data_IF_143310709940
#
_entry.id   IF_143310709940
#
_cell.length_a   1.000
_cell.length_b   1.000
_cell.length_c   1.000
_cell.angle_alpha   90.00
_cell.angle_beta   90.00
_cell.angle_gamma   90.00
#
_symmetry.space_group_name_H-M   'P 1'
#
loop_
_entity.id
_entity.type
_entity.pdbx_description
1 polymer ?
#
# COMPACT_ATOMS: atom_id res chain seq x y z
N UNK A 1 17.35 -18.94 -11.92
CA UNK A 1 17.90 -18.66 -10.31
C UNK A 1 18.29 -17.81 -9.57
N UNK A 2 19.11 -16.77 -10.75
CA UNK A 2 19.46 -15.15 -10.45
C UNK A 2 18.08 -14.73 -10.29
N UNK A 3 16.99 -14.23 -11.21
CA UNK A 3 15.85 -13.66 -11.24
C UNK A 3 14.90 -13.82 -9.96
N UNK A 4 14.84 -15.17 -9.37
CA UNK A 4 13.90 -15.47 -8.11
C UNK A 4 14.56 -14.92 -6.70
N UNK A 5 15.77 -14.91 -6.97
CA UNK A 5 16.97 -14.57 -5.42
C UNK A 5 16.83 -12.79 -5.41
N UNK A 6 16.50 -12.20 -6.83
CA UNK A 6 16.30 -11.13 -7.03
C UNK A 6 15.30 -10.26 -6.29
N UNK A 7 14.28 -10.81 -7.29
CA UNK A 7 12.98 -10.93 -6.25
C UNK A 7 12.21 -10.61 -4.70
N UNK A 8 13.03 -11.94 -4.65
CA UNK A 8 12.75 -12.46 -3.00
C UNK A 8 13.64 -11.40 -1.74
N UNK A 9 15.00 -10.88 -2.30
CA UNK A 9 15.69 -10.23 -1.53
C UNK A 9 15.30 -8.37 -2.08
N UNK A 10 14.59 -8.52 -2.68
CA UNK A 10 13.79 -6.96 -2.61
C UNK A 10 12.30 -7.20 -2.20
N UNK A 11 12.08 -8.41 -2.31
CA UNK A 11 10.77 -8.31 -0.86
C UNK A 11 10.69 -8.15 0.43
N UNK A 12 11.89 -9.14 0.63
CA UNK A 12 12.68 -8.98 2.35
C UNK A 12 12.97 -7.29 2.53
N UNK A 13 14.08 -7.05 2.00
CA UNK A 13 14.60 -5.75 1.94
C UNK A 13 13.09 -4.45 2.06
N UNK A 14 11.79 -4.32 1.34
CA UNK A 14 11.34 -3.75 1.61
C UNK A 14 10.00 -4.49 3.35
N UNK A 15 9.54 -5.56 3.42
CA UNK A 15 9.29 -6.10 4.47
C UNK A 15 10.22 -5.29 5.76
N UNK A 16 11.56 -5.56 5.65
CA UNK A 16 12.16 -5.01 7.04
C UNK A 16 12.49 -3.88 7.36
N UNK A 17 12.07 -2.69 6.24
CA UNK A 17 12.30 -1.79 5.80
C UNK A 17 10.95 -0.92 6.64
N UNK A 18 9.57 -1.93 6.42
CA UNK A 18 8.39 -0.97 6.42
C UNK A 18 7.99 -1.29 7.69
N UNK A 19 8.37 -2.97 8.07
CA UNK A 19 8.17 -3.55 9.70
C UNK A 19 8.66 -2.09 10.61
N UNK A 20 10.01 -1.59 10.25
CA UNK A 20 10.73 -1.22 11.25
C UNK A 20 10.62 0.66 11.81
N UNK A 21 9.89 0.66 10.08
CA UNK A 21 9.29 2.87 10.23
C UNK A 21 8.04 2.56 10.72
N UNK A 22 7.21 1.23 10.83
CA UNK A 22 5.79 1.41 11.62
C UNK A 22 6.10 1.07 12.72
N UNK A 23 7.03 0.07 13.14
CA UNK A 23 7.17 -0.36 14.85
C UNK A 23 7.46 0.67 15.20
N UNK A 24 8.62 1.49 14.99
CA UNK A 24 8.99 2.60 15.93
C UNK A 24 8.23 3.51 15.64
N UNK A 25 6.95 3.77 14.70
CA UNK A 25 6.15 4.73 15.01
C UNK A 25 5.23 4.26 15.82
N UNK A 26 4.75 3.02 16.19
CA UNK A 26 4.32 2.41 16.71
C UNK A 26 4.28 2.68 18.02
N UNK A 27 5.46 2.40 18.22
CA UNK A 27 6.24 2.27 20.10
C UNK A 27 6.59 3.73 20.48
N UNK A 28 7.07 4.77 19.90
CA UNK A 28 7.18 5.93 20.30
C UNK A 28 6.09 7.01 20.38
N UNK A 29 4.63 6.78 19.52
CA UNK A 29 3.72 7.67 20.10
C UNK A 29 2.41 6.90 20.70
N UNK A 30 2.37 5.45 20.67
CA UNK A 30 1.04 5.40 21.09
C UNK A 30 1.26 4.37 22.19
N UNK A 31 0.30 4.75 23.62
CA UNK A 31 0.60 4.02 24.59
C UNK A 31 0.06 3.25 24.56
N UNK A 32 0.30 1.88 26.32
CA UNK A 32 0.00 0.47 25.83
C UNK A 32 -1.78 0.41 25.84
N UNK A 33 -2.34 0.88 26.62
CA UNK A 33 -3.84 1.64 26.02
C UNK A 33 -4.59 1.54 25.49
N UNK A 34 -3.85 2.25 24.18
CA UNK A 34 -4.51 2.70 22.84
C UNK A 34 -4.77 1.59 22.05
N UNK A 35 -3.47 0.34 22.14
CA UNK A 35 -3.42 -0.93 21.51
C UNK A 35 -4.00 -2.17 22.12
N UNK A 36 -5.16 -1.53 23.30
CA UNK A 36 -5.63 -2.87 23.67
C UNK A 36 -6.90 -3.48 22.51
N UNK A 37 -7.31 -4.80 23.08
CA UNK A 37 -7.70 -5.50 22.16
C UNK A 37 -8.29 -6.34 23.48
N UNK A 38 -9.66 -6.79 23.49
CA UNK A 38 -10.43 -7.07 24.64
C UNK A 38 -9.44 -7.25 26.11
N UNK A 39 -9.46 -6.11 26.20
CA UNK A 39 -8.53 -6.19 27.69
C UNK A 39 -6.56 -6.19 27.50
N UNK A 40 -6.25 -6.98 26.52
CA UNK A 40 -4.71 -7.29 26.34
C UNK A 40 -4.42 -6.08 25.29
N UNK A 41 -3.11 -5.64 25.79
CA UNK A 41 -2.14 -4.50 25.28
C UNK A 41 -1.32 -5.66 23.97
N UNK A 42 -1.72 -5.21 22.65
CA UNK A 42 -0.99 -5.83 21.78
C UNK A 42 0.33 -5.22 21.39
N UNK A 43 1.39 -5.81 21.56
CA UNK A 43 2.22 -5.52 21.30
C UNK A 43 2.75 -4.94 19.78
N UNK A 44 3.18 -3.50 19.94
CA UNK A 44 3.39 -2.75 18.71
C UNK A 44 4.18 -3.18 17.19
N UNK A 45 5.83 -4.01 17.93
CA UNK A 45 5.80 -4.60 16.98
C UNK A 45 4.85 -5.86 15.98
N UNK A 46 4.55 -6.77 16.70
CA UNK A 46 3.81 -7.73 16.49
C UNK A 46 2.74 -7.30 15.49
N UNK A 47 2.23 -5.90 16.31
CA UNK A 47 1.26 -5.27 15.00
C UNK A 47 1.74 -4.74 14.12
N UNK A 48 2.76 -4.75 14.05
CA UNK A 48 3.56 -3.67 12.83
C UNK A 48 4.00 -5.09 11.14
N UNK A 49 4.19 -6.16 12.44
CA UNK A 49 4.72 -7.28 11.12
C UNK A 49 3.27 -7.61 10.43
N UNK A 50 2.13 -7.38 11.07
CA UNK A 50 1.39 -8.10 10.42
C UNK A 50 0.35 -7.01 9.81
N UNK A 51 0.39 -5.59 9.99
CA UNK A 51 0.19 -4.74 8.92
C UNK A 51 1.20 -4.88 7.61
N UNK A 52 1.98 -5.09 8.09
CA UNK A 52 3.40 -4.95 7.16
C UNK A 52 3.14 -6.11 5.60
N UNK A 53 3.16 -7.76 6.49
CA UNK A 53 2.69 -8.37 5.80
C UNK A 53 1.70 -8.66 5.04
N UNK A 54 0.71 -8.04 5.83
CA UNK A 54 -0.67 -8.03 4.72
C UNK A 54 -1.15 -6.82 3.97
N UNK A 55 -0.41 -5.96 4.41
CA UNK A 55 -0.47 -4.54 3.51
C UNK A 55 0.32 -5.27 2.12
N UNK A 56 1.43 -5.50 2.26
CA UNK A 56 2.22 -5.77 1.08
C UNK A 56 1.72 -6.99 0.34
N UNK A 57 1.46 -8.04 0.60
CA UNK A 57 0.19 -9.07 0.10
C UNK A 57 -1.06 -8.91 -0.17
N UNK A 58 -1.71 -7.12 0.31
CA UNK A 58 -3.10 -6.98 -0.23
C UNK A 58 -4.12 -8.13 0.73
N UNK A 59 -3.63 -8.48 1.62
CA UNK A 59 -4.82 -9.34 2.50
C UNK A 59 -6.04 -8.84 3.14
N UNK A 60 -5.62 -7.31 3.88
CA UNK A 60 -6.26 -6.69 4.84
C UNK A 60 -6.54 -6.78 6.16
N UNK A 61 -5.75 -7.74 6.41
CA UNK A 61 -5.77 -8.33 8.13
C UNK A 61 -5.18 -7.62 9.01
N UNK A 62 -5.68 -7.50 10.12
CA UNK A 62 -5.09 -6.33 11.23
C UNK A 62 -5.07 -7.43 12.02
N UNK A 63 -4.43 -6.59 13.31
CA UNK A 63 -4.90 -7.79 14.89
C UNK A 63 -5.86 -7.42 15.66
N UNK A 64 -6.38 -6.13 15.15
CA UNK A 64 -7.81 -5.61 15.89
C UNK A 64 -9.34 -5.70 15.00
N UNK A 65 -9.86 -5.47 15.64
CA UNK A 65 -11.72 -5.77 15.09
C UNK A 65 -11.88 -4.17 14.52
N UNK A 66 -11.50 -3.32 14.68
CA UNK A 66 -11.78 -1.97 14.11
C UNK A 66 -10.58 -1.54 13.00
N UNK A 67 -10.27 -2.93 12.42
CA UNK A 67 -9.18 -2.65 11.29
C UNK A 67 -7.91 -1.56 11.50
N UNK A 68 -7.28 -0.28 11.24
CA UNK A 68 -7.22 0.72 11.39
C UNK A 68 -8.41 1.56 11.85
N UNK A 69 -8.81 1.59 12.36
CA UNK A 69 -9.78 3.01 12.31
C UNK A 69 -9.52 3.56 13.89
N UNK A 70 -8.71 2.96 14.96
CA UNK A 70 -8.00 3.58 15.92
C UNK A 70 -6.55 4.49 15.26
N UNK A 71 -6.51 4.67 14.19
CA UNK A 71 -5.70 5.52 13.32
C UNK A 71 -5.71 5.90 12.49
N UNK A 72 -6.90 6.74 12.37
CA UNK A 72 -7.71 7.64 11.45
C UNK A 72 -7.15 8.94 11.14
N UNK A 73 -6.85 9.78 12.46
CA UNK A 73 -6.35 11.09 12.70
C UNK A 73 -4.61 10.97 12.35
N UNK A 74 -4.48 9.84 12.89
CA UNK A 74 -2.89 9.91 12.64
C UNK A 74 -2.18 10.30 10.63
N UNK A 75 -1.73 10.62 10.56
CA UNK A 75 -1.05 11.30 9.19
C UNK A 75 -0.10 10.37 8.67
N UNK A 76 0.88 10.23 9.64
CA UNK A 76 2.12 9.67 9.21
C UNK A 76 1.74 8.02 9.07
N UNK A 77 1.01 7.25 10.01
CA UNK A 77 0.57 5.71 10.30
C UNK A 77 0.04 5.67 8.67
N UNK A 78 -0.75 6.81 8.56
CA UNK A 78 -2.06 6.15 7.04
C UNK A 78 -1.24 6.53 6.49
N UNK A 79 0.16 6.99 5.81
CA UNK A 79 0.55 7.23 4.68
C UNK A 79 1.71 5.96 5.29
N UNK A 80 2.37 5.32 6.11
CA UNK A 80 3.23 4.00 6.01
C UNK A 80 2.54 2.81 5.52
N UNK A 81 1.30 3.45 5.75
CA UNK A 81 0.19 1.64 5.38
C UNK A 81 -0.01 2.05 3.83
N UNK A 82 -0.61 2.95 3.41
CA UNK A 82 -0.81 3.51 2.21
C UNK A 82 0.59 3.24 1.09
N UNK A 83 1.77 3.59 1.72
CA UNK A 83 2.80 3.31 1.15
C UNK A 83 3.68 2.00 0.64
N UNK A 84 3.27 1.03 1.95
CA UNK A 84 3.53 -0.18 1.82
C UNK A 84 2.16 -0.98 0.80
N UNK A 85 1.27 -0.58 0.47
CA UNK A 85 -0.13 -1.41 0.01
C UNK A 85 0.79 -0.88 -1.45
N UNK A 86 0.74 0.32 -1.59
CA UNK A 86 1.43 0.48 -3.26
C UNK A 86 2.45 -0.09 -3.53
N UNK A 87 3.28 -0.39 -2.37
CA UNK A 87 4.85 -1.00 -3.19
C UNK A 87 4.44 -2.21 -3.02
N UNK A 88 3.34 -3.35 -2.50
CA UNK A 88 3.04 -4.61 -3.00
C UNK A 88 2.36 -4.62 -3.69
N UNK A 89 1.85 -3.59 -4.88
CA UNK A 89 1.24 -3.77 -5.98
C UNK A 89 1.70 -2.92 -7.27
N UNK A 90 1.64 -1.64 -7.24
CA UNK A 90 1.85 -0.84 -8.14
C UNK A 90 2.97 -0.45 -8.39
N UNK A 91 3.84 -0.16 -7.61
CA UNK A 91 5.08 0.38 -7.51
C UNK A 91 6.03 -1.22 -7.75
N UNK A 92 5.46 -2.26 -7.42
CA UNK A 92 6.35 -3.26 -7.69
C UNK A 92 6.84 -3.65 -8.69
N UNK A 93 6.60 -3.59 -9.76
CA UNK A 93 7.41 -3.81 -11.38
C UNK A 93 8.11 -2.26 -11.74
N UNK A 94 7.91 -1.54 -10.97
CA UNK A 94 8.49 -0.19 -11.28
C UNK A 94 9.57 -0.85 -10.40
N UNK A 95 9.92 -0.64 -8.85
CA UNK A 95 11.15 -1.02 -7.88
C UNK A 95 11.90 -2.38 -8.46
N UNK A 96 11.40 -3.23 -9.00
CA UNK A 96 11.76 -4.57 -9.65
C UNK A 96 12.93 -4.06 -10.60
N UNK A 97 12.44 -3.41 -11.52
CA UNK A 97 13.47 -2.38 -12.37
C UNK A 97 14.36 -1.75 -12.43
N UNK A 98 14.05 -0.65 -11.56
CA UNK A 98 15.35 0.13 -10.51
C UNK A 98 15.87 -0.83 -9.99
N UNK A 99 15.52 -1.62 -9.23
CA UNK A 99 16.70 -2.58 -8.85
C UNK A 99 17.69 -3.44 -9.36
N UNK A 100 17.40 -3.65 -10.51
CA UNK A 100 17.97 -4.67 -11.75
C UNK A 100 18.83 -4.01 -12.40
N UNK A 101 18.15 -2.28 -12.98
CA UNK A 101 19.46 -1.33 -13.12
C UNK A 101 20.48 -0.81 -12.50
N UNK A 102 19.91 -0.83 -10.94
CA UNK A 102 20.98 -0.29 -9.80
C UNK A 102 21.90 -1.80 -9.88
N UNK A 103 21.36 -2.82 -9.87
CA UNK A 103 22.74 -4.26 -9.68
C UNK A 103 23.38 -3.94 -11.08
N UNK A 104 23.24 -3.48 -12.31
CA UNK A 104 24.30 -3.63 -13.24
C UNK A 104 25.13 -2.44 -12.94
N UNK A 105 25.25 -1.52 -12.09
CA UNK A 105 26.25 -0.59 -11.91
C UNK A 105 26.95 -1.49 -11.00
N UNK A 106 26.79 -2.42 -9.87
CA UNK A 106 27.65 -3.06 -8.68
C UNK A 106 28.01 -4.42 -9.73
N UNK A 107 27.70 -4.93 -10.49
CA UNK A 107 27.98 -6.02 -11.04
C UNK A 107 29.02 -6.09 -11.98
N UNK A 108 29.97 -6.92 -11.74
CA UNK A 108 31.05 -7.66 -12.58
C UNK A 108 31.42 -7.73 -14.30
N UNK A 109 31.18 -6.75 -15.21
CA UNK A 109 30.94 -7.47 -16.73
C UNK A 109 30.69 -8.77 -17.21
N UNK A 110 30.81 -9.94 -16.47
CA UNK A 110 30.62 -10.99 -17.05
C UNK A 110 28.86 -11.26 -16.72
N UNK A 111 28.61 -10.93 -15.32
CA UNK A 111 27.07 -10.80 -15.46
C UNK A 111 25.99 -9.53 -15.96
N UNK A 112 26.59 -8.83 -16.24
CA UNK A 112 26.06 -7.70 -16.88
C UNK A 112 24.93 -8.33 -18.10
N UNK A 113 25.58 -9.22 -19.07
CA UNK A 113 24.82 -10.25 -20.13
C UNK A 113 23.93 -10.60 -19.43
N UNK A 114 23.57 -11.23 -18.40
CA UNK A 114 22.51 -11.63 -18.14
C UNK A 114 21.32 -11.16 -17.30
N UNK A 115 21.95 -10.11 -16.79
CA UNK A 115 20.97 -8.72 -16.47
C UNK A 115 20.25 -8.32 -17.16
N UNK A 116 20.84 -7.90 -18.78
CA UNK A 116 20.30 -7.21 -19.97
C UNK A 116 19.45 -8.40 -20.77
N UNK A 117 19.92 -9.64 -20.67
CA UNK A 117 19.09 -10.55 -21.13
C UNK A 117 17.74 -10.65 -20.50
N UNK A 118 17.53 -10.53 -19.03
CA UNK A 118 16.38 -10.73 -18.26
C UNK A 118 15.89 -9.29 -18.52
N UNK A 119 16.20 -7.93 -18.82
CA UNK A 119 15.62 -6.87 -19.27
C UNK A 119 15.06 -7.34 -20.75
N UNK A 120 15.95 -7.29 -21.29
CA UNK A 120 15.66 -8.20 -22.67
C UNK A 120 14.15 -8.85 -22.89
N UNK A 121 14.36 -10.26 -22.14
CA UNK A 121 13.11 -11.41 -22.02
C UNK A 121 12.70 -11.17 -20.96
N UNK A 122 11.77 -9.88 -20.72
CA UNK A 122 11.34 -9.91 -19.43
C UNK A 122 9.60 -10.67 -18.86
N UNK A 123 9.28 -11.16 -20.48
CA UNK A 123 8.02 -11.82 -19.84
C UNK A 123 8.24 -13.39 -19.45
N UNK A 124 9.43 -13.88 -20.26
CA UNK A 124 9.69 -15.35 -19.81
C UNK A 124 10.67 -15.99 -18.99
N UNK A 125 11.04 -14.83 -17.75
CA UNK A 125 11.52 -14.87 -16.63
C UNK A 125 11.55 -14.74 -15.45
N UNK A 126 10.23 -13.65 -15.55
CA UNK A 126 9.47 -12.98 -14.30
C UNK A 126 8.22 -12.62 -15.24
N UNK A 127 7.07 -13.10 -14.94
CA UNK A 127 5.57 -12.09 -15.06
C UNK A 127 5.26 -11.27 -14.48
N UNK A 128 6.33 -10.95 -13.16
CA UNK A 128 6.01 -9.32 -12.50
C UNK A 128 6.70 -8.09 -13.24
N UNK A 129 8.23 -8.32 -13.65
CA UNK A 129 8.91 -7.58 -14.78
C UNK A 129 7.70 -7.10 -16.31
N UNK A 130 7.51 -5.96 -16.63
CA UNK A 130 6.69 -4.99 -17.14
C UNK A 130 7.58 -4.41 -18.18
N UNK A 131 7.56 -4.29 -19.77
CA UNK A 131 8.21 -3.73 -20.37
C UNK A 131 8.07 -2.11 -19.83
N UNK A 132 9.24 -1.64 -19.86
CA UNK A 132 9.33 -0.03 -19.63
C UNK A 132 7.92 0.82 -19.91
N UNK A 133 7.62 0.48 -20.89
CA UNK A 133 6.55 2.17 -21.55
C UNK A 133 5.04 1.14 -20.56
N UNK A 134 5.17 -0.01 -20.27
CA UNK A 134 3.58 -0.81 -19.41
C UNK A 134 3.48 -0.36 -18.18
N UNK A 135 4.89 -0.57 -17.94
CA UNK A 135 4.48 -0.10 -16.20
C UNK A 135 4.69 1.35 -16.27
N UNK A 136 5.22 2.26 -16.72
CA UNK A 136 4.71 3.57 -16.91
C UNK A 136 3.13 3.82 -16.77
N UNK A 137 2.67 3.76 -18.44
CA UNK A 137 1.07 3.55 -18.51
C UNK A 137 0.44 2.79 -17.38
N UNK A 138 0.75 1.99 -17.07
CA UNK A 138 0.01 1.27 -15.76
C UNK A 138 0.25 2.22 -14.57
N UNK A 139 1.51 2.62 -13.98
CA UNK A 139 1.24 3.79 -13.24
C UNK A 139 0.94 5.14 -13.03
N UNK A 140 0.65 5.82 -14.65
CA UNK A 140 -0.22 6.57 -14.85
C UNK A 140 -1.61 6.65 -14.54
N UNK A 141 -2.10 5.69 -15.59
CA UNK A 141 -3.67 5.20 -15.27
C UNK A 141 -3.92 4.72 -13.85
N UNK A 142 -3.21 4.19 -12.89
CA UNK A 142 -3.84 4.08 -11.35
C UNK A 142 -3.66 5.10 -10.91
N UNK A 143 -2.61 6.38 -10.89
CA UNK A 143 -2.60 7.30 -10.23
C UNK A 143 -3.75 8.04 -10.68
N UNK A 144 -4.30 7.88 -12.09
CA UNK A 144 -5.76 8.97 -12.20
C UNK A 144 -6.74 8.28 -11.76
N UNK A 145 -6.86 6.94 -11.94
CA UNK A 145 -7.98 6.67 -10.94
C UNK A 145 -8.20 6.89 -9.64
N UNK A 146 -6.51 6.97 -8.73
CA UNK A 146 -6.65 7.05 -7.51
C UNK A 146 -7.42 8.88 -7.24
N UNK A 147 -6.81 9.31 -8.35
CA UNK A 147 -6.78 11.22 -8.02
C UNK A 147 -8.30 10.75 -8.14
N UNK A 148 -9.07 10.26 -9.31
CA UNK A 148 -10.34 10.72 -9.83
C UNK A 148 -11.51 10.21 -8.60
N UNK A 149 -10.86 8.81 -8.14
CA UNK A 149 -11.65 8.34 -7.03
C UNK A 149 -11.76 8.86 -5.86
N UNK A 150 -10.69 9.72 -4.88
CA UNK A 150 -10.68 10.34 -4.07
C UNK A 150 -11.54 11.98 -4.57
N UNK A 151 -11.25 12.39 -5.61
CA UNK A 151 -11.94 13.67 -5.77
C UNK A 151 -13.72 13.43 -6.19
N UNK A 152 -13.99 12.35 -6.67
CA UNK A 152 -15.11 11.98 -6.75
C UNK A 152 -16.31 11.75 -5.05
N UNK A 153 -15.33 10.76 -3.97
CA UNK A 153 -15.23 10.58 -2.60
C UNK A 153 -15.61 11.78 -1.91
N UNK A 154 -14.52 13.04 -2.75
CA UNK A 154 -14.88 14.31 -1.84
C UNK A 154 -15.79 14.81 -2.06
N UNK A 155 -16.68 15.24 -3.29
CA UNK A 155 -17.31 15.98 -3.27
C UNK A 155 -18.88 15.21 -2.99
N UNK A 156 -19.00 13.87 -3.19
CA UNK A 156 -20.05 13.60 -2.67
C UNK A 156 -20.53 13.17 -1.14
N UNK A 157 -19.55 13.35 -0.20
CA UNK A 157 -19.38 13.08 1.33
C UNK A 157 -19.50 14.67 1.71
N UNK A 158 -19.21 16.03 1.32
CA UNK A 158 -18.96 16.85 1.44
C UNK A 158 -19.78 17.60 2.69
N UNK A 159 -21.49 17.46 2.19
CA UNK A 159 -22.08 17.33 3.32
C UNK A 159 -22.43 16.54 4.61
N UNK A 160 -21.31 15.39 4.93
CA UNK A 160 -21.51 14.25 5.99
C UNK A 160 -21.26 14.51 7.09
N UNK A 161 -22.08 14.41 8.37
CA UNK A 161 -21.90 14.98 9.50
C UNK A 161 -21.33 14.12 10.37
N UNK A 162 -20.87 12.84 9.83
CA UNK A 162 -19.91 11.74 10.19
C UNK A 162 -18.43 12.68 9.88
N UNK A 163 -17.95 13.43 8.99
CA UNK A 163 -16.67 13.67 8.88
C UNK A 163 -16.66 15.20 9.04
N UNK A 164 -17.64 16.06 9.45
CA UNK A 164 -17.86 17.20 10.49
C UNK A 164 -16.66 17.38 11.98
N UNK A 165 -16.21 16.30 12.23
CA UNK A 165 -15.59 15.89 13.22
C UNK A 165 -14.13 15.98 12.81
N UNK A 166 -13.51 16.19 11.89
CA UNK A 166 -11.98 15.86 11.34
C UNK A 166 -12.08 17.36 10.37
N UNK A 167 -10.39 17.66 10.89
CA UNK A 167 -10.12 18.98 10.06
C UNK A 167 -10.19 18.43 8.11
N UNK A 168 -10.13 19.20 7.88
CA UNK A 168 -10.25 19.07 6.00
C UNK A 168 -8.94 18.22 5.67
N UNK A 169 -7.60 18.45 6.36
CA UNK A 169 -6.59 17.77 5.81
C UNK A 169 -6.61 16.04 6.13
N UNK A 170 -7.09 15.81 7.24
CA UNK A 170 -7.59 14.27 8.00
C UNK A 170 -8.62 13.96 7.23
N UNK A 171 -9.63 14.45 6.46
CA UNK A 171 -10.69 14.15 5.81
C UNK A 171 -10.18 13.71 4.68
N UNK A 172 -9.30 14.75 3.54
CA UNK A 172 -8.81 14.43 2.77
C UNK A 172 -7.60 12.69 2.53
N UNK A 173 -7.28 12.35 3.33
CA UNK A 173 -6.33 11.36 4.01
C UNK A 173 -6.84 10.60 4.09
N UNK A 174 -8.04 10.62 4.61
CA UNK A 174 -9.12 9.60 4.95
C UNK A 174 -9.23 8.60 3.76
N UNK A 175 -10.36 9.90 3.35
CA UNK A 175 -10.61 9.85 1.26
C UNK A 175 -9.47 9.11 0.63
N UNK A 176 -8.74 9.46 0.56
CA UNK A 176 -7.42 9.24 -0.31
C UNK A 176 -7.04 7.03 0.67
N UNK A 177 -6.73 7.13 1.61
CA UNK A 177 -6.77 6.06 2.22
C UNK A 177 -7.42 4.89 1.66
N UNK A 178 -9.24 5.37 1.92
CA UNK A 178 -10.16 3.94 1.89
C UNK A 178 -10.28 4.04 0.19
N UNK A 179 -9.62 5.05 -0.88
CA UNK A 179 -9.30 4.83 -1.91
C UNK A 179 -8.86 3.79 -2.51
N UNK A 180 -7.32 3.89 -1.81
CA UNK A 180 -6.06 3.25 -1.89
C UNK A 180 -6.50 2.12 -1.68
N UNK A 181 -7.46 1.51 -0.37
CA UNK A 181 -7.31 0.38 0.42
C UNK A 181 -8.77 -0.50 -0.53
N UNK A 182 -9.56 0.14 -1.12
CA UNK A 182 -10.75 -0.60 -1.65
C UNK A 182 -10.56 -0.99 -3.01
N UNK A 183 -9.16 -0.70 -3.73
CA UNK A 183 -8.64 -1.43 -5.06
C UNK A 183 -7.58 -2.71 -4.54
N UNK A 184 -6.95 -2.43 -3.25
CA UNK A 184 -6.06 -3.71 -3.16
C UNK A 184 -6.08 -4.17 -1.43
N UNK A 185 -5.84 -3.79 -0.67
CA UNK A 185 -5.56 -4.29 0.61
C UNK A 185 -6.76 -4.38 1.65
N UNK A 186 -7.85 -3.59 1.40
CA UNK A 186 -9.09 -3.91 2.29
C UNK A 186 -9.31 -3.19 3.79
N UNK A 187 -7.89 -2.72 4.11
CA UNK A 187 -8.08 -1.90 5.40
C UNK A 187 -8.85 -1.06 5.34
N UNK A 188 -9.15 -0.44 6.68
CA UNK A 188 -10.22 0.41 7.07
C UNK A 188 -10.02 1.56 7.71
N UNK A 189 -10.00 2.67 7.97
CA UNK A 189 -9.81 3.87 8.93
C UNK A 189 -11.22 4.36 9.29
N UNK A 190 -12.18 3.88 9.03
CA UNK A 190 -13.41 4.76 9.26
C UNK A 190 -14.88 3.54 8.44
N UNK A 191 -16.15 3.57 9.54
CA UNK A 191 -16.74 2.69 9.07
C UNK A 191 -17.28 3.28 7.56
N UNK A 192 -17.24 2.09 6.47
CA UNK A 192 -17.87 2.44 5.38
C UNK A 192 -18.91 2.37 5.53
N UNK A 193 -19.90 2.08 6.36
CA UNK A 193 -21.33 1.68 6.55
C UNK A 193 -21.94 3.68 6.68
N UNK A 194 -20.65 4.57 7.12
CA UNK A 194 -21.33 5.54 7.57
C UNK A 194 -21.02 6.59 6.61
N UNK A 195 -20.35 6.59 5.07
CA UNK A 195 -20.74 6.94 3.92
C UNK A 195 -21.66 6.87 3.12
N UNK A 196 -21.96 8.07 2.20
CA UNK A 196 -22.60 8.32 1.50
C UNK A 196 -22.94 6.91 0.29
N UNK A 197 -24.44 6.90 0.21
CA UNK A 197 -24.67 5.60 -1.32
C UNK A 197 -23.96 5.97 -2.35
N UNK A 198 -23.99 7.27 -2.31
CA UNK A 198 -22.84 7.75 -3.97
C UNK A 198 -21.25 7.42 -3.55
N UNK A 199 -20.91 7.17 -2.72
CA UNK A 199 -19.27 6.98 -2.12
C UNK A 199 -19.25 6.01 -2.26
N UNK A 200 -19.92 4.86 -1.67
CA UNK A 200 -20.30 3.19 -2.01
C UNK A 200 -20.08 2.89 -3.33
N UNK A 201 -20.72 3.37 -4.35
CA UNK A 201 -21.07 2.84 -5.47
C UNK A 201 -19.62 2.86 -6.61
N UNK A 202 -19.09 4.40 -5.89
CA UNK A 202 -17.36 4.47 -6.45
C UNK A 202 -16.85 3.80 -6.22
N UNK A 203 -16.50 3.12 -4.64
CA UNK A 203 -15.82 2.07 -4.16
C UNK A 203 -15.76 0.92 -4.93
N UNK A 204 -17.19 0.61 -5.13
CA UNK A 204 -17.61 -0.89 -5.79
C UNK A 204 -17.16 -0.60 -6.75
N UNK A 205 -17.21 0.69 -7.85
CA UNK A 205 -16.54 0.20 -9.37
C UNK A 205 -15.14 0.45 -9.12
N UNK A 206 -14.37 0.97 -8.08
CA UNK A 206 -12.82 0.87 -7.96
C UNK A 206 -12.56 -0.57 -7.85
N UNK A 207 -13.57 -1.11 -7.32
CA UNK A 207 -12.67 -2.55 -6.59
C UNK A 207 -13.27 -3.79 -8.10
N UNK A 208 -13.68 -3.19 -8.71
CA UNK A 208 -14.60 -4.06 -9.95
C UNK A 208 -13.64 -3.70 -10.55
N UNK A 209 -12.68 -2.96 -10.92
CA UNK A 209 -11.73 -2.41 -11.69
C UNK A 209 -10.15 -3.16 -11.46
N UNK A 210 -10.46 -4.46 -11.79
CA UNK A 210 -8.97 -5.56 -11.84
C UNK A 210 -7.97 -4.41 -12.08
N UNK A 211 -6.76 -4.28 -11.47
CA UNK A 211 -5.48 -3.90 -11.74
C UNK A 211 -4.53 -4.85 -12.56
N UNK A 212 -4.47 -4.45 -13.68
CA UNK A 212 -3.40 -5.92 -14.43
C UNK A 212 -2.42 -6.09 -14.16
#
# INVERSE_FOLDING_TARGET
MTTIFLILTTCFTIYGITFIVIGAWIENKYHPEQLLQDGRAINGWYASFIITVTGFNQNGLTPWSDSLGRFAKDVYMNLFVILVVIFGTSLFPFLLRNVVILAKFIVPWRHKIVLDYILLNNHRLSTLLFPAVQTRIYLLITSLLYIIGVSISLILDLNNKNFALYADANQFLIFLFQTVMTRFAGFTTIDISSLAAGTLIVYLLLMAVKPQ
#
